data_IF_786707734611
#
_entry.id   IF_786707734611
#
_cell.length_a   1.000
_cell.length_b   1.000
_cell.length_c   1.000
_cell.angle_alpha   90.00
_cell.angle_beta   90.00
_cell.angle_gamma   90.00
#
_symmetry.space_group_name_H-M   'P 1'
#
loop_
_entity.id
_entity.type
_entity.pdbx_description
1 polymer ?
#
# COMPACT_ATOMS: atom_id res chain seq x y z
N UNK A 1 8.75 -7.16 37.33
CA UNK A 1 8.09 -7.29 36.25
C UNK A 1 8.39 -5.53 35.91
N UNK A 2 9.25 -5.02 35.29
CA UNK A 2 9.50 -3.71 34.66
C UNK A 2 9.04 -3.38 33.62
N UNK A 3 8.53 -2.05 33.72
CA UNK A 3 7.13 -1.34 33.55
C UNK A 3 6.99 -1.62 31.73
N UNK A 4 6.10 -1.17 31.16
CA UNK A 4 6.17 -1.99 29.37
C UNK A 4 6.04 -0.70 28.75
N UNK A 5 6.98 0.31 28.63
CA UNK A 5 7.11 1.51 27.71
C UNK A 5 8.40 1.82 27.47
N UNK A 6 8.59 0.66 26.26
CA UNK A 6 10.22 0.79 25.83
C UNK A 6 9.75 1.82 24.63
N UNK A 7 9.12 2.45 23.96
CA UNK A 7 8.91 3.47 23.06
C UNK A 7 7.75 3.65 22.70
N UNK A 8 7.65 5.70 22.97
CA UNK A 8 6.37 6.90 22.46
C UNK A 8 6.09 6.12 21.74
N UNK A 9 4.31 5.55 21.32
CA UNK A 9 3.81 5.46 20.14
C UNK A 9 3.76 6.27 19.39
N UNK A 10 4.11 7.89 19.32
CA UNK A 10 4.33 8.82 18.61
C UNK A 10 5.49 8.61 17.89
N UNK A 11 6.74 8.32 18.64
CA UNK A 11 8.08 8.13 18.09
C UNK A 11 7.69 7.06 17.10
N UNK A 12 7.07 5.76 17.55
CA UNK A 12 6.79 4.56 16.24
C UNK A 12 5.93 4.81 15.18
N UNK A 13 5.06 5.45 15.21
CA UNK A 13 4.71 6.60 13.94
C UNK A 13 5.66 7.38 13.46
N UNK A 14 6.43 8.07 13.60
CA UNK A 14 7.47 8.75 13.11
C UNK A 14 8.38 7.74 12.00
N UNK A 15 8.70 6.65 12.86
CA UNK A 15 9.34 5.60 12.40
C UNK A 15 8.98 4.92 11.38
N UNK A 16 7.63 4.68 11.48
CA UNK A 16 7.21 3.68 10.47
C UNK A 16 6.75 4.91 9.22
N UNK A 17 6.11 6.17 9.03
CA UNK A 17 6.25 7.41 8.22
C UNK A 17 6.87 7.77 7.72
N UNK A 18 8.57 7.35 8.00
CA UNK A 18 9.67 8.00 7.57
C UNK A 18 10.42 6.72 6.70
N UNK A 19 9.89 5.51 7.69
CA UNK A 19 10.26 4.13 6.76
C UNK A 19 11.78 3.79 7.34
N UNK A 20 11.85 4.39 8.81
CA UNK A 20 12.84 4.45 9.40
C UNK A 20 13.05 2.63 10.62
N UNK A 21 12.89 1.26 9.39
CA UNK A 21 13.26 -0.11 10.04
C UNK A 21 14.13 -0.10 10.84
N UNK A 22 15.12 -0.14 10.98
CA UNK A 22 16.54 0.36 12.05
C UNK A 22 15.85 0.39 12.85
N UNK A 23 14.99 1.77 13.56
CA UNK A 23 14.25 1.46 14.63
C UNK A 23 13.10 0.91 15.17
N UNK A 24 12.46 0.31 14.38
CA UNK A 24 11.59 -0.56 14.48
C UNK A 24 12.26 -1.90 14.99
N UNK A 25 13.18 -2.37 14.75
CA UNK A 25 14.07 -3.45 14.76
C UNK A 25 14.27 -3.27 16.50
N UNK A 26 15.20 -2.28 16.63
CA UNK A 26 15.22 -1.56 17.73
C UNK A 26 14.48 -2.08 18.97
N UNK A 27 13.31 -1.41 18.26
CA UNK A 27 12.15 -1.91 19.40
C UNK A 27 11.39 -2.75 19.59
N UNK A 28 11.42 -3.74 18.23
CA UNK A 28 11.35 -5.11 18.85
C UNK A 28 12.51 -5.80 19.52
N UNK A 29 13.35 -5.92 18.86
CA UNK A 29 14.71 -6.75 19.94
C UNK A 29 14.80 -6.45 21.11
N UNK A 30 14.34 -5.01 21.91
CA UNK A 30 13.93 -4.66 23.49
C UNK A 30 13.12 -4.92 24.33
N UNK A 31 12.65 -5.90 22.87
CA UNK A 31 11.26 -6.73 23.38
C UNK A 31 9.49 -5.77 23.64
N UNK A 32 9.53 -4.93 22.61
CA UNK A 32 8.87 -4.19 22.12
C UNK A 32 7.54 -4.89 21.55
N UNK A 33 5.96 -4.91 21.86
CA UNK A 33 4.93 -5.68 21.46
C UNK A 33 4.78 -5.31 19.83
N UNK A 34 3.87 -5.99 19.20
CA UNK A 34 3.13 -5.80 17.92
C UNK A 34 1.88 -4.96 18.04
N UNK A 35 1.35 -4.85 16.70
CA UNK A 35 0.06 -4.11 17.13
C UNK A 35 -0.25 -3.50 17.60
N UNK A 36 0.22 -2.28 18.25
CA UNK A 36 0.45 -0.65 18.37
C UNK A 36 -0.13 -0.31 17.67
N UNK A 37 -0.95 0.84 18.32
CA UNK A 37 -2.40 1.42 17.61
C UNK A 37 -1.98 2.98 18.20
N UNK A 38 -1.57 4.27 16.77
CA UNK A 38 -1.93 5.44 17.08
C UNK A 38 -2.90 5.26 16.45
N UNK A 39 -3.38 6.66 17.55
CA UNK A 39 -4.32 8.26 17.05
C UNK A 39 -4.21 9.12 16.23
N UNK A 40 -4.83 9.50 15.13
CA UNK A 40 -4.59 10.66 14.80
C UNK A 40 -5.65 10.81 13.47
N UNK A 41 -6.24 11.50 13.61
CA UNK A 41 -7.95 12.21 12.21
C UNK A 41 -9.11 11.63 13.30
N UNK A 42 -8.96 11.58 14.66
CA UNK A 42 -10.24 11.11 15.33
C UNK A 42 -10.76 9.34 15.15
N UNK A 43 -9.16 8.97 14.58
CA UNK A 43 -9.47 7.15 14.81
C UNK A 43 -7.82 6.56 14.79
N UNK A 44 -8.13 5.23 15.29
CA UNK A 44 -6.76 4.30 15.13
C UNK A 44 -6.21 3.26 14.34
N UNK A 45 -5.48 3.51 14.04
CA UNK A 45 -4.52 3.09 12.93
C UNK A 45 -3.41 1.85 13.42
N UNK A 46 -2.82 1.34 12.84
CA UNK A 46 -1.62 0.50 13.28
C UNK A 46 -0.83 1.03 12.03
N UNK A 47 0.30 0.72 12.86
CA UNK A 47 1.88 1.04 12.34
C UNK A 47 1.93 0.59 10.89
N UNK A 48 1.21 -0.63 10.87
CA UNK A 48 1.94 -0.79 9.50
C UNK A 48 1.23 -0.20 8.15
N UNK A 49 -0.54 0.49 8.73
CA UNK A 49 -1.14 1.45 7.80
C UNK A 49 -0.41 2.46 7.49
N UNK A 50 0.08 2.95 8.96
CA UNK A 50 1.05 4.39 8.52
C UNK A 50 1.96 4.13 7.90
N UNK A 51 3.02 3.05 7.60
CA UNK A 51 3.58 2.48 6.71
C UNK A 51 3.09 2.18 4.93
N UNK A 52 2.20 1.99 5.12
CA UNK A 52 1.37 1.44 3.24
C UNK A 52 0.87 2.82 3.14
N UNK A 53 0.23 3.84 3.90
CA UNK A 53 0.04 5.38 3.66
C UNK A 53 1.02 6.22 2.55
N UNK A 54 2.49 5.75 3.49
CA UNK A 54 3.62 6.86 2.80
C UNK A 54 4.26 5.97 2.39
N UNK A 55 4.15 4.70 1.57
CA UNK A 55 4.37 4.00 0.06
C UNK A 55 5.75 3.53 0.86
N UNK A 56 6.14 3.43 2.12
CA UNK A 56 7.15 2.88 2.52
C UNK A 56 6.94 1.30 2.98
N UNK A 57 7.20 0.78 1.86
CA UNK A 57 7.07 -0.70 1.81
C UNK A 57 8.00 -1.85 2.20
N UNK A 58 9.46 -1.69 1.98
CA UNK A 58 10.00 -2.46 2.95
C UNK A 58 9.70 -2.39 4.74
N UNK A 59 9.39 -1.45 5.01
CA UNK A 59 8.61 -1.28 6.44
C UNK A 59 7.77 -2.14 6.55
N UNK A 60 6.45 -1.92 5.63
CA UNK A 60 5.28 -2.86 5.72
C UNK A 60 5.71 -4.73 5.28
N UNK A 61 6.63 -4.67 4.75
CA UNK A 61 7.24 -6.07 4.98
C UNK A 61 7.79 -6.67 5.90
N UNK A 62 8.16 -5.63 6.65
CA UNK A 62 8.98 -5.77 8.14
C UNK A 62 8.26 -5.79 9.12
N UNK A 63 7.14 -5.55 9.23
CA UNK A 63 6.29 -5.21 10.40
C UNK A 63 5.31 -6.20 10.62
N UNK A 64 5.00 -7.02 9.26
CA UNK A 64 4.19 -7.96 8.48
C UNK A 64 5.14 -9.32 9.42
N UNK A 65 6.20 -9.65 9.21
CA UNK A 65 7.26 -10.21 9.32
C UNK A 65 7.34 -10.45 11.12
N UNK A 66 7.19 -9.03 11.57
CA UNK A 66 6.64 -8.98 13.20
C UNK A 66 5.87 -9.43 13.60
N UNK A 67 4.42 -9.66 12.70
CA UNK A 67 3.46 -10.35 13.47
C UNK A 67 2.54 -8.86 13.44
N UNK A 68 2.57 -8.20 12.92
CA UNK A 68 1.50 -6.82 12.76
C UNK A 68 0.37 -7.32 11.95
N UNK A 69 -0.65 -6.82 12.28
CA UNK A 69 -1.73 -7.15 10.88
C UNK A 69 -2.32 -5.84 11.25
N UNK A 70 -3.64 -5.71 10.10
CA UNK A 70 -4.43 -4.84 9.83
C UNK A 70 -6.00 -4.79 10.73
N UNK A 71 -6.26 -4.29 11.14
CA UNK A 71 -7.68 -4.07 11.35
C UNK A 71 -8.56 -4.48 10.37
N UNK A 72 -10.04 -4.94 10.24
CA UNK A 72 -10.99 -5.04 9.09
C UNK A 72 -11.54 -3.97 8.19
N UNK A 73 -11.31 -2.50 9.08
CA UNK A 73 -11.19 -1.17 8.33
C UNK A 73 -10.06 -1.34 7.68
N UNK A 74 -8.76 -1.43 7.83
CA UNK A 74 -7.79 -1.11 7.14
C UNK A 74 -7.34 -2.11 5.95
N UNK A 75 -8.36 -3.39 6.30
CA UNK A 75 -8.22 -4.14 4.98
C UNK A 75 -8.74 -4.10 3.90
N UNK A 76 -10.51 -3.01 4.85
CA UNK A 76 -11.28 -2.93 3.48
C UNK A 76 -10.68 -1.41 2.55
N UNK A 77 -9.76 -0.73 2.89
CA UNK A 77 -9.17 0.58 2.59
C UNK A 77 -7.94 0.07 1.53
N UNK A 78 -7.13 -1.14 1.99
CA UNK A 78 -6.08 -1.72 1.02
C UNK A 78 -6.88 -2.15 -0.06
N UNK A 79 -8.46 -2.88 0.03
CA UNK A 79 -8.91 -3.85 -0.90
C UNK A 79 -9.00 -3.02 -1.79
N UNK A 80 -9.59 -1.69 -1.57
CA UNK A 80 -10.28 -0.25 -2.59
C UNK A 80 -9.10 0.15 -3.29
N UNK A 81 -7.99 0.31 -2.47
CA UNK A 81 -6.59 0.71 -3.28
C UNK A 81 -6.44 -0.48 -4.23
N UNK A 82 -6.30 -1.72 -4.63
CA UNK A 82 -6.20 -2.68 -4.85
C UNK A 82 -7.43 -2.44 -6.31
N UNK A 83 -8.39 -2.53 -6.35
CA UNK A 83 -9.59 -1.96 -7.23
C UNK A 83 -9.13 -0.61 -8.31
N UNK A 84 -8.27 0.38 -7.32
CA UNK A 84 -7.76 1.41 -7.78
C UNK A 84 -6.72 1.36 -8.73
N UNK A 85 -5.77 0.33 -8.15
CA UNK A 85 -4.73 -0.01 -8.78
C UNK A 85 -5.09 -0.82 -10.49
N UNK A 86 -6.35 -1.96 -10.07
CA UNK A 86 -6.63 -2.71 -11.06
C UNK A 86 -7.23 -1.61 -12.79
N UNK A 87 -7.98 -0.67 -11.91
CA UNK A 87 -8.61 0.39 -12.89
C UNK A 87 -7.35 1.25 -13.65
N UNK A 88 -6.29 1.61 -13.02
CA UNK A 88 -5.55 2.54 -13.41
C UNK A 88 -4.56 1.34 -14.15
N UNK A 89 -4.33 0.11 -14.36
CA UNK A 89 -3.81 -0.62 -15.04
C UNK A 89 -4.66 -0.84 -16.54
N UNK A 90 -5.92 -1.06 -16.56
CA UNK A 90 -6.70 -0.69 -17.71
C UNK A 90 -6.20 0.15 -18.44
N UNK A 91 -6.90 1.05 -17.59
CA UNK A 91 -6.17 3.16 -18.19
C UNK A 91 -5.04 3.20 -19.03
N UNK A 92 -4.06 2.86 -18.54
CA UNK A 92 -2.77 2.53 -18.91
C UNK A 92 -2.55 1.63 -20.11
N UNK A 93 -2.95 0.48 -20.59
CA UNK A 93 -3.43 -0.45 -21.55
C UNK A 93 -3.29 0.60 -22.97
N UNK A 94 -2.47 0.63 -23.99
CA UNK A 94 -3.28 1.21 -25.03
C UNK A 94 -4.50 0.88 -25.74
N UNK A 95 -5.18 1.67 -26.20
CA UNK A 95 -6.13 1.17 -26.94
C UNK A 95 -5.78 0.59 -28.42
N UNK A 96 -5.83 -1.12 -28.18
CA UNK A 96 -5.15 -1.55 -29.84
C UNK A 96 -6.25 -0.87 -31.14
N UNK A 97 -5.39 0.48 -31.59
CA UNK A 97 -6.29 0.74 -32.58
C UNK A 97 -6.17 -0.32 -33.64
N UNK A 98 -7.48 -0.53 -34.05
CA UNK A 98 -7.95 -1.58 -34.80
C UNK A 98 -7.42 -0.67 -35.84
N UNK A 99 -6.19 -1.01 -36.56
CA UNK A 99 -5.85 -0.43 -37.71
C UNK A 99 -6.76 -0.61 -39.20
N UNK A 100 -6.72 0.36 -39.58
CA UNK A 100 -7.94 0.36 -40.77
C UNK A 100 -6.97 -0.37 -41.95
N UNK A 101 -6.84 -1.75 -42.17
CA UNK A 101 -6.13 -1.96 -42.85
C UNK A 101 -6.99 -3.31 -43.54
N UNK A 102 -8.25 -3.64 -43.87
CA UNK A 102 -8.68 -4.19 -44.64
C UNK A 102 -9.85 -4.05 -45.86
N UNK A 103 -9.63 -2.82 -46.53
CA UNK A 103 -10.19 -2.61 -47.62
C UNK A 103 -10.32 -3.39 -48.57
N UNK A 104 -11.07 -4.08 -48.85
CA UNK A 104 -11.19 -4.98 -49.83
C UNK A 104 -10.77 -4.35 -51.00
N UNK A 105 -10.26 -5.64 -51.83
CA UNK A 105 -9.85 -4.82 -53.62
C UNK A 105 -10.46 -4.70 -54.29
N UNK A 106 -11.91 -4.89 -54.14
CA UNK A 106 -12.89 -4.51 -54.83
C UNK A 106 -13.57 -2.98 -54.81
N UNK A 107 -13.17 -2.05 -53.42
CA UNK A 107 -13.24 -0.38 -53.72
C UNK A 107 -12.69 0.00 -54.72
N UNK A 108 -12.11 -0.44 -55.89
CA UNK A 108 -11.93 0.45 -57.20
C UNK A 108 -12.77 -0.22 -58.31
N UNK A 109 -14.35 0.13 -58.45
CA UNK A 109 -14.89 -0.16 -59.86
C UNK A 109 -15.89 0.97 -59.63
N UNK A 110 -15.54 2.33 -60.00
CA UNK A 110 -16.09 2.93 -60.60
C UNK A 110 -15.46 3.88 -61.86
N UNK A 111 -15.71 3.05 -62.92
CA UNK A 111 -16.06 4.19 -64.22
C UNK A 111 -15.26 4.96 -64.87
N UNK A 112 -14.97 4.44 -66.14
CA UNK A 112 -14.74 4.89 -67.32
C UNK A 112 -15.81 4.06 -68.29
#
# INVERSE_FOLDING_TARGET
MKDKSLTDINKLWEYVCNGNVEKLKEYYTSGGSANKRYSKFGEEHSLLMGAFRNNQFETVEYLMSEGERLSPKETTEIKTELQKLGLMQKLAEPEEQESDMDMPLWYNKDKR
#
